data_IF_470015486396
#
_entry.id   IF_470015486396
#
_cell.length_a   1.000
_cell.length_b   1.000
_cell.length_c   1.000
_cell.angle_alpha   90.00
_cell.angle_beta   90.00
_cell.angle_gamma   90.00
#
_symmetry.space_group_name_H-M   'P 1'
#
loop_
_entity.id
_entity.type
_entity.pdbx_description
1 polymer ?
#
# COMPACT_ATOMS: atom_id res chain seq x y z
N UNK A 1 -26.02 6.54 -24.01
CA UNK A 1 -26.29 7.62 -23.68
C UNK A 1 -25.98 7.46 -21.82
N UNK A 2 -25.19 7.69 -20.84
CA UNK A 2 -24.79 7.40 -19.55
C UNK A 2 -25.71 8.41 -18.72
N UNK A 3 -26.86 7.79 -18.10
CA UNK A 3 -28.18 8.58 -17.67
C UNK A 3 -27.42 8.35 -15.83
N UNK A 4 -27.35 8.88 -15.26
CA UNK A 4 -26.50 9.32 -13.88
C UNK A 4 -27.85 10.11 -13.38
N UNK A 5 -28.44 10.25 -12.35
CA UNK A 5 -30.14 10.91 -11.64
C UNK A 5 -30.60 11.32 -12.93
N UNK A 6 -31.30 11.06 -13.60
CA UNK A 6 -32.10 11.72 -14.79
C UNK A 6 -31.10 12.82 -15.74
N UNK A 7 -29.87 12.72 -15.52
CA UNK A 7 -29.08 13.97 -16.25
C UNK A 7 -28.51 12.94 -17.57
N UNK A 8 -28.69 13.22 -18.79
CA UNK A 8 -28.05 12.87 -19.90
C UNK A 8 -26.72 13.01 -19.75
N UNK A 9 -25.71 12.11 -19.02
CA UNK A 9 -24.47 12.89 -19.74
C UNK A 9 -23.56 12.08 -20.63
N UNK A 10 -22.99 12.75 -21.49
CA UNK A 10 -22.34 12.61 -22.47
C UNK A 10 -20.33 12.26 -22.02
N UNK A 11 -20.36 12.36 -20.93
CA UNK A 11 -18.88 12.45 -20.83
C UNK A 11 -18.87 11.46 -19.74
N UNK A 12 -17.60 10.51 -20.12
CA UNK A 12 -17.08 9.51 -19.27
C UNK A 12 -15.75 9.60 -18.29
N UNK A 13 -15.39 9.71 -17.53
CA UNK A 13 -14.83 9.36 -16.15
C UNK A 13 -14.02 8.31 -15.91
N UNK A 14 -12.40 8.16 -16.52
CA UNK A 14 -12.19 7.36 -15.90
C UNK A 14 -10.57 7.19 -15.48
N UNK A 15 -9.85 6.39 -15.00
CA UNK A 15 -8.72 6.60 -14.75
C UNK A 15 -7.61 5.37 -15.42
N UNK A 16 -6.74 5.70 -15.97
CA UNK A 16 -5.52 4.64 -16.66
C UNK A 16 -4.54 3.93 -15.20
N UNK A 17 -4.91 2.75 -15.07
CA UNK A 17 -4.43 2.09 -14.19
C UNK A 17 -3.00 1.65 -14.47
N UNK A 18 -1.99 1.66 -13.74
CA UNK A 18 -0.17 0.72 -14.44
C UNK A 18 -0.64 -0.91 -13.89
N UNK A 19 -2.04 -1.23 -13.54
CA UNK A 19 -1.73 -2.98 -13.52
C UNK A 19 -3.35 -2.81 -13.70
N UNK A 20 -3.92 -4.32 -13.85
CA UNK A 20 -4.09 -4.57 -14.58
C UNK A 20 -6.11 -4.03 -12.86
N UNK A 21 -7.04 -4.00 -13.36
CA UNK A 21 -8.42 -3.66 -11.93
C UNK A 21 -8.43 -5.11 -11.32
N UNK A 22 -8.30 -6.51 -12.12
CA UNK A 22 -8.18 -7.63 -10.65
C UNK A 22 -7.27 -7.74 -9.94
N UNK A 23 -5.98 -7.67 -10.45
CA UNK A 23 -4.63 -7.28 -9.75
C UNK A 23 -5.00 -6.19 -8.49
N UNK A 24 -5.29 -4.80 -8.57
CA UNK A 24 -5.50 -4.05 -7.67
C UNK A 24 -6.02 -4.25 -6.69
N UNK A 25 -7.77 -5.11 -6.96
CA UNK A 25 -8.18 -4.96 -6.01
C UNK A 25 -8.13 -6.53 -5.15
N UNK A 26 -7.02 -7.27 -5.83
CA UNK A 26 -6.74 -8.35 -4.77
C UNK A 26 -5.51 -7.99 -3.83
N UNK A 27 -4.90 -6.37 -3.95
CA UNK A 27 -3.87 -6.03 -3.20
C UNK A 27 -4.53 -5.19 -1.88
N UNK A 28 -4.32 -5.79 -0.45
CA UNK A 28 -4.33 -4.58 0.47
C UNK A 28 -3.03 -3.38 0.60
N UNK A 29 -3.60 -2.53 1.35
CA UNK A 29 -2.46 -0.99 1.05
C UNK A 29 -2.59 -1.01 2.77
N UNK A 30 -1.39 -0.85 3.79
CA UNK A 30 -1.21 -0.67 4.97
C UNK A 30 -0.56 0.20 4.72
N UNK A 31 -0.70 1.31 5.94
CA UNK A 31 -0.11 2.36 6.73
C UNK A 31 0.74 1.97 8.00
N UNK A 32 1.90 1.60 7.87
CA UNK A 32 2.45 1.26 9.58
C UNK A 32 3.37 2.34 9.87
N UNK A 33 3.45 2.65 10.89
CA UNK A 33 4.01 3.75 11.58
C UNK A 33 5.55 3.04 12.61
N UNK A 34 6.63 3.49 11.92
CA UNK A 34 7.95 1.89 12.43
C UNK A 34 8.80 3.44 13.00
N UNK A 35 8.93 2.66 14.39
CA UNK A 35 9.69 3.80 15.55
C UNK A 35 11.24 3.64 14.68
N UNK A 36 11.97 4.41 14.55
CA UNK A 36 13.37 4.27 14.36
C UNK A 36 14.29 4.74 15.96
N UNK A 37 14.42 3.54 16.29
CA UNK A 37 15.36 3.48 18.05
C UNK A 37 16.24 4.46 17.55
N UNK A 38 16.83 4.75 16.18
CA UNK A 38 18.74 5.54 16.37
C UNK A 38 18.15 7.01 16.41
N UNK A 39 16.98 7.51 16.26
CA UNK A 39 16.42 8.87 15.49
C UNK A 39 15.37 9.32 16.57
N UNK A 40 14.82 8.49 17.19
CA UNK A 40 13.28 9.03 18.20
C UNK A 40 12.25 8.98 16.86
N UNK A 41 12.49 8.54 15.80
CA UNK A 41 11.33 10.04 14.95
C UNK A 41 10.93 8.20 14.71
N UNK A 42 9.53 8.50 13.98
CA UNK A 42 8.38 7.58 13.69
C UNK A 42 7.92 7.79 12.30
N UNK A 43 8.54 6.96 11.26
CA UNK A 43 8.17 7.14 9.62
C UNK A 43 6.90 6.05 9.48
N UNK A 44 6.44 6.88 8.64
CA UNK A 44 4.99 6.13 8.17
C UNK A 44 4.94 5.56 6.91
N UNK A 45 5.26 4.08 6.99
CA UNK A 45 5.61 3.13 6.11
C UNK A 45 4.31 2.60 5.22
N UNK A 46 3.80 2.73 3.85
CA UNK A 46 3.05 2.58 2.58
C UNK A 46 3.49 1.46 2.61
N UNK A 47 2.69 -0.14 2.61
CA UNK A 47 2.80 -1.40 2.16
C UNK A 47 1.94 -1.69 1.51
N UNK A 48 2.28 -2.11 0.11
CA UNK A 48 1.12 -2.75 -0.62
C UNK A 48 1.29 -4.13 -0.91
N UNK A 49 0.47 -5.14 -0.28
CA UNK A 49 0.66 -6.75 -0.04
C UNK A 49 -0.69 -7.34 -0.65
N UNK A 50 -0.77 -8.44 -1.22
CA UNK A 50 -1.99 -9.41 -1.66
C UNK A 50 -2.76 -9.48 -0.21
N UNK A 51 -3.61 -9.44 -0.19
CA UNK A 51 -5.03 -9.59 0.82
C UNK A 51 -4.49 -10.55 1.36
N UNK A 52 -4.46 -11.72 0.94
CA UNK A 52 -4.41 -13.23 1.85
C UNK A 52 -2.57 -12.88 2.39
N UNK A 53 -2.00 -12.01 2.43
CA UNK A 53 -0.19 -11.93 3.43
C UNK A 53 -0.77 -11.92 4.68
N UNK A 54 0.43 -12.19 5.13
CA UNK A 54 0.70 -12.57 6.69
C UNK A 54 1.52 -11.44 7.23
N UNK A 55 1.38 -11.46 8.50
CA UNK A 55 2.08 -10.16 9.51
C UNK A 55 3.89 -10.58 9.02
N UNK A 56 4.30 -11.54 8.91
CA UNK A 56 5.52 -11.91 8.31
C UNK A 56 5.84 -11.80 7.16
N UNK A 57 4.99 -11.48 6.26
CA UNK A 57 5.32 -10.69 5.01
C UNK A 57 5.07 -9.46 4.79
N UNK A 58 4.48 -8.27 5.76
CA UNK A 58 4.78 -7.20 6.12
C UNK A 58 5.87 -6.48 6.84
N UNK A 59 6.39 -7.76 7.63
CA UNK A 59 7.76 -7.39 8.47
C UNK A 59 8.97 -7.83 7.42
N UNK A 60 8.69 -8.44 6.63
CA UNK A 60 9.91 -8.81 5.54
C UNK A 60 9.87 -7.67 4.95
N UNK A 61 8.90 -6.98 4.34
CA UNK A 61 8.64 -6.11 2.82
C UNK A 61 9.25 -4.72 4.12
N UNK A 62 8.92 -4.48 5.13
CA UNK A 62 8.98 -3.18 6.07
C UNK A 62 10.57 -3.45 6.59
N UNK A 63 11.22 -4.99 6.65
CA UNK A 63 12.52 -4.40 6.56
C UNK A 63 13.58 -4.46 5.15
N UNK A 64 12.82 -4.51 4.48
CA UNK A 64 13.76 -3.58 2.88
C UNK A 64 13.39 -2.56 2.66
N UNK A 65 12.49 -1.91 3.37
CA UNK A 65 12.21 -0.16 3.09
C UNK A 65 13.01 0.63 4.17
N UNK A 66 13.30 -0.04 5.11
CA UNK A 66 13.67 0.30 6.91
C UNK A 66 15.36 0.06 6.81
N UNK A 67 15.74 1.07 6.83
CA UNK A 67 17.46 0.76 7.63
C UNK A 67 17.46 0.06 8.88
N UNK A 68 17.73 -0.97 8.93
CA UNK A 68 18.38 -1.62 10.44
C UNK A 68 19.53 -1.09 11.12
N UNK A 69 19.88 -0.82 12.46
CA UNK A 69 20.48 -0.36 12.90
C UNK A 69 22.00 -1.41 13.05
N UNK A 70 21.46 -2.36 13.17
CA UNK A 70 22.87 -3.25 12.94
C UNK A 70 22.18 -4.46 11.60
N UNK A 71 23.19 -5.48 10.83
CA UNK A 71 22.56 -6.13 9.75
C UNK A 71 21.79 -7.36 10.36
N UNK A 72 21.97 -8.08 11.44
CA UNK A 72 21.35 -8.98 12.63
C UNK A 72 20.03 -8.32 13.04
N UNK A 73 19.69 -7.35 13.29
CA UNK A 73 18.81 -6.79 13.84
C UNK A 73 17.55 -7.80 13.45
N UNK A 74 16.63 -8.01 14.49
CA UNK A 74 15.47 -8.29 14.48
C UNK A 74 14.37 -7.23 14.22
N UNK A 75 13.09 -7.79 13.99
CA UNK A 75 12.06 -6.49 13.74
C UNK A 75 10.78 -7.60 14.48
#
# INVERSE_FOLDING_TARGET
MLVHYNQTADILYYEVLDIPLPELQGLKTLKVAFHLSSKDEVVNHTIRLPEQSTVGDILNDLKTKVELSHPKAEL
#
